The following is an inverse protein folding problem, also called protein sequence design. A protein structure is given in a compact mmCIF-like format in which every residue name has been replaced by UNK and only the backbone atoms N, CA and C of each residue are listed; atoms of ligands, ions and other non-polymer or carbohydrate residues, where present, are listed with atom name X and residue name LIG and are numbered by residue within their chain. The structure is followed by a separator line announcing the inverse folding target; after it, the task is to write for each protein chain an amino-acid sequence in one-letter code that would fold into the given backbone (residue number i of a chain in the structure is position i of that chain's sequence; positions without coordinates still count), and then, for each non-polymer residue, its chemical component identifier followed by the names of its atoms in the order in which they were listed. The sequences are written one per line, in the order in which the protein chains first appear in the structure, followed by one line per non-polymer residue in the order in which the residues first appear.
data_IF_420174076797
#
_entry.id   IF_420174076797
#
_cell.length_a   1.000
_cell.length_b   1.000
_cell.length_c   1.000
_cell.angle_alpha   90.00
_cell.angle_beta   90.00
_cell.angle_gamma   90.00
#
_symmetry.space_group_name_H-M   'P 1'
#
loop_
_entity.id
_entity.type
_entity.pdbx_description
1 polymer ?
#
# COMPACT_ATOMS: atom_id res chain seq x y z
N UNK A 1 -35.25 5.19 4.52
CA UNK A 1 -33.83 5.41 6.02
C UNK A 1 -33.05 5.76 4.61
N UNK A 2 -32.73 7.11 5.26
CA UNK A 2 -31.80 7.59 4.56
C UNK A 2 -30.53 7.42 5.54
N UNK A 3 -29.25 6.58 4.77
CA UNK A 3 -28.01 6.46 5.53
C UNK A 3 -27.34 7.93 6.14
N UNK A 4 -26.56 7.29 7.53
CA UNK A 4 -26.57 8.63 8.09
C UNK A 4 -25.16 8.61 7.14
N UNK A 5 -25.43 10.00 7.17
CA UNK A 5 -23.83 10.91 6.49
C UNK A 5 -22.60 10.58 7.44
N UNK A 6 -21.80 10.81 6.54
CA UNK A 6 -19.84 10.18 7.43
C UNK A 6 -19.99 11.50 8.12
N UNK A 7 -19.42 11.57 9.95
CA UNK A 7 -18.86 12.63 10.35
C UNK A 7 -17.89 13.10 10.04
N UNK A 8 -18.01 14.56 10.56
CA UNK A 8 -16.79 15.69 10.47
C UNK A 8 -15.43 15.30 10.83
N UNK A 9 -15.64 14.32 11.47
CA UNK A 9 -14.23 13.86 12.65
C UNK A 9 -13.55 12.83 11.82
N UNK A 10 -13.89 11.62 11.07
CA UNK A 10 -13.28 10.93 9.81
C UNK A 10 -12.61 11.73 9.16
N UNK A 11 -13.09 12.47 8.16
CA UNK A 11 -12.33 13.45 7.31
C UNK A 11 -11.02 14.80 7.77
N UNK A 12 -10.66 14.72 8.80
CA UNK A 12 -9.99 15.34 9.71
C UNK A 12 -8.85 14.49 9.52
N UNK A 13 -9.38 13.05 10.02
CA UNK A 13 -7.96 12.10 10.38
C UNK A 13 -7.18 11.79 9.10
N UNK A 14 -8.57 11.16 8.35
CA UNK A 14 -7.54 10.68 7.12
C UNK A 14 -6.94 11.89 6.22
N UNK A 15 -7.42 13.11 6.81
CA UNK A 15 -6.63 14.51 5.51
C UNK A 15 -4.95 14.81 6.31
N UNK A 16 -4.86 14.37 7.60
CA UNK A 16 -3.98 14.08 8.29
C UNK A 16 -2.96 13.58 8.35
N UNK A 17 -3.64 12.44 7.98
CA UNK A 17 -2.60 10.92 7.96
C UNK A 17 -2.05 11.02 6.53
N UNK A 18 -2.63 11.37 5.18
CA UNK A 18 -2.42 11.80 4.11
C UNK A 18 -1.67 12.71 3.42
N UNK A 19 -1.41 13.69 4.59
CA UNK A 19 -0.40 15.02 4.70
C UNK A 19 0.26 14.21 5.14
N UNK A 20 0.60 13.43 6.12
CA UNK A 20 2.00 13.36 6.79
C UNK A 20 2.57 11.94 5.85
N UNK A 21 1.83 11.90 5.48
CA UNK A 21 2.40 10.28 4.54
C UNK A 21 3.01 11.35 3.28
N UNK A 22 2.28 12.03 2.42
CA UNK A 22 2.71 12.68 1.57
C UNK A 22 3.80 13.93 1.42
N UNK A 23 3.95 14.40 3.04
CA UNK A 23 5.24 14.67 3.59
C UNK A 23 5.94 14.16 3.69
N UNK A 24 6.18 13.32 4.50
CA UNK A 24 7.53 11.96 4.46
C UNK A 24 8.20 11.66 3.09
N UNK A 25 6.63 11.50 2.15
CA UNK A 25 7.43 10.91 0.69
C UNK A 25 7.80 11.76 -0.07
N UNK A 26 7.38 13.18 0.07
CA UNK A 26 8.43 14.74 -0.18
C UNK A 26 9.62 14.73 0.29
N UNK A 27 9.52 14.47 1.49
CA UNK A 27 11.10 14.51 1.87
C UNK A 27 11.93 13.31 1.47
N UNK A 28 11.78 12.50 1.48
CA UNK A 28 12.00 11.47 1.01
C UNK A 28 12.40 11.71 -0.27
N UNK A 29 12.15 11.57 -1.01
CA UNK A 29 12.42 11.95 -2.83
C UNK A 29 13.10 12.91 -2.66
N UNK A 30 12.75 14.28 -2.13
CA UNK A 30 13.87 15.28 -2.09
C UNK A 30 15.29 14.30 -1.95
N UNK A 31 15.35 13.88 -0.61
CA UNK A 31 16.87 13.59 -0.30
C UNK A 31 17.29 12.59 -1.52
N UNK A 32 16.36 12.17 -1.97
CA UNK A 32 16.91 11.30 -3.61
C UNK A 32 17.33 11.93 -4.43
N UNK A 33 16.60 13.10 -4.73
CA UNK A 33 17.26 13.75 -5.64
C UNK A 33 18.32 14.72 -5.62
N UNK A 34 18.63 15.26 -4.52
CA UNK A 34 19.79 15.72 -3.69
C UNK A 34 20.67 15.01 -3.62
N UNK A 35 20.82 13.78 -3.51
CA UNK A 35 21.90 12.95 -3.96
C UNK A 35 22.23 12.56 -4.77
N UNK A 36 20.81 12.04 -6.00
CA UNK A 36 21.44 12.04 -7.34
C UNK A 36 22.05 13.20 -7.88
N UNK A 37 21.92 14.29 -7.60
CA UNK A 37 22.24 15.78 -7.84
C UNK A 37 23.85 15.75 -7.32
N UNK A 38 24.03 15.25 -6.27
CA UNK A 38 25.62 15.39 -5.73
C UNK A 38 26.64 14.33 -6.18
N UNK A 39 25.98 13.38 -7.03
CA UNK A 39 26.47 12.25 -7.66
C UNK A 39 26.84 12.42 -8.82
N UNK A 40 26.00 13.20 -9.76
CA UNK A 40 26.21 13.28 -10.99
C UNK A 40 27.28 14.75 -11.23
N UNK A 41 27.68 15.92 -10.08
CA UNK A 41 28.07 16.88 -9.82
C UNK A 41 29.63 16.58 -9.67
N UNK A 42 29.79 15.20 -8.65
CA UNK A 42 31.37 14.41 -8.35
C UNK A 42 31.86 14.00 -9.94
N UNK A 43 30.63 12.99 -10.59
CA UNK A 43 31.29 12.58 -11.57
C UNK A 43 31.44 13.12 -12.77
N UNK A 44 30.94 14.41 -13.00
CA UNK A 44 31.20 15.40 -13.97
C UNK A 44 32.84 16.49 -13.69
N UNK A 45 33.16 16.50 -11.87
CA UNK A 45 34.57 17.07 -11.70
C UNK A 45 36.00 16.54 -11.79
N UNK A 46 35.35 14.77 -12.23
CA UNK A 46 36.76 13.77 -12.13
C UNK A 46 36.75 13.56 -13.36
N UNK A 47 36.19 14.31 -14.20
CA UNK A 47 36.70 14.50 -15.72
C UNK A 47 37.58 15.56 -16.38
N UNK A 48 37.74 16.54 -15.80
CA UNK A 48 38.62 17.99 -16.17
C UNK A 48 39.96 17.69 -15.76
N UNK A 49 40.59 16.38 -14.92
CA UNK A 49 42.32 16.40 -14.41
C UNK A 49 42.45 15.40 -15.03
N UNK A 50 43.21 15.58 -16.75
CA UNK A 50 43.91 14.86 -17.37
C UNK A 50 43.99 14.77 -18.60
N UNK A 51 44.69 15.65 -19.24
CA UNK A 51 45.63 15.78 -20.61
C UNK A 51 46.39 16.88 -20.08
N UNK A 52 47.85 17.09 -20.28
CA UNK A 52 48.57 18.23 -20.62
C UNK A 52 49.73 18.04 -21.46
N UNK A 53 49.70 18.61 -22.45
CA UNK A 53 51.05 18.40 -23.21
C UNK A 53 51.14 17.95 -24.07
N UNK A 54 51.45 18.61 -25.96
CA UNK A 54 52.48 19.34 -25.85
C UNK A 54 52.10 19.74 -27.56
N UNK A 55 52.33 20.83 -27.77
CA UNK A 55 53.07 21.24 -29.14
C UNK A 55 52.78 21.00 -30.12
N UNK A 56 51.55 21.65 -31.40
CA UNK A 56 52.40 22.32 -32.59
C UNK A 56 51.37 23.12 -33.16
N UNK A 57 51.33 24.20 -33.67
CA UNK A 57 50.32 25.15 -34.49
C UNK A 57 51.20 24.95 -35.84
N UNK A 58 50.66 25.60 -37.20
CA UNK A 58 49.55 26.15 -37.14
C UNK A 58 48.93 26.09 -38.85
N UNK A 59 47.75 26.85 -39.01
CA UNK A 59 47.60 27.11 -39.94
C UNK A 59 46.50 27.25 -40.98
N UNK A 60 45.04 28.36 -40.81
CA UNK A 60 44.44 29.08 -41.95
C UNK A 60 43.91 28.09 -42.92
N UNK A 61 42.53 28.38 -43.08
CA UNK A 61 41.65 28.77 -44.55
C UNK A 61 40.05 28.25 -44.10
N UNK A 62 39.56 28.98 -44.54
CA UNK A 62 38.36 29.99 -44.65
C UNK A 62 37.37 29.12 -45.92
N UNK A 63 36.48 29.52 -45.52
CA UNK A 63 35.18 30.06 -46.91
C UNK A 63 33.76 28.88 -46.62
N UNK A 64 32.87 29.55 -46.49
CA UNK A 64 31.59 30.17 -47.11
C UNK A 64 31.15 29.45 -48.10
N UNK A 65 29.71 28.72 -47.97
CA UNK A 65 28.73 29.33 -48.59
C UNK A 65 27.32 28.11 -48.60
N UNK A 66 26.43 29.10 -48.34
CA UNK A 66 25.04 28.03 -48.19
C UNK A 66 24.49 28.42 -50.24
N UNK A 67 23.33 27.96 -50.52
CA UNK A 67 22.06 26.99 -50.43
C UNK A 67 21.90 26.38 -51.67
N UNK A 68 21.02 25.54 -51.75
CA UNK A 68 19.73 25.34 -52.20
C UNK A 68 18.76 23.98 -51.91
N UNK A 69 18.28 24.06 -52.24
CA UNK A 69 16.48 23.38 -52.09
C UNK A 69 16.11 22.29 -52.94
N UNK A 70 16.03 21.20 -52.31
CA UNK A 70 14.56 20.66 -52.86
C UNK A 70 14.15 19.10 -53.14
N UNK A 71 13.26 18.54 -52.65
CA UNK A 71 12.32 17.58 -52.87
C UNK A 71 12.25 16.65 -52.13
N UNK A 72 11.14 16.09 -51.39
CA UNK A 72 10.68 15.17 -51.18
C UNK A 72 11.17 13.59 -51.66
N UNK A 73 10.64 12.52 -50.53
CA UNK A 73 10.33 11.33 -50.78
C UNK A 73 9.55 10.69 -49.41
N UNK A 74 8.14 10.83 -49.04
CA UNK A 74 7.91 10.33 -47.82
C UNK A 74 8.47 8.87 -48.11
N UNK A 75 8.92 8.33 -47.09
CA UNK A 75 8.97 6.86 -46.64
C UNK A 75 8.66 6.79 -45.25
N UNK A 76 6.98 6.57 -45.03
CA UNK A 76 6.66 5.87 -43.89
C UNK A 76 7.68 5.09 -43.09
N UNK A 77 8.29 5.11 -42.23
CA UNK A 77 8.97 4.12 -41.86
C UNK A 77 7.73 3.98 -40.25
N UNK A 78 6.84 2.80 -40.25
CA UNK A 78 6.28 1.97 -39.57
C UNK A 78 7.14 1.92 -38.14
N UNK A 79 7.13 2.65 -37.16
CA UNK A 79 7.62 2.73 -36.21
C UNK A 79 7.08 1.47 -35.18
N UNK A 80 7.39 0.39 -35.43
CA UNK A 80 7.09 -0.92 -34.56
C UNK A 80 7.22 -1.00 -33.05
N UNK A 81 6.28 -0.53 -32.78
CA UNK A 81 6.32 -0.08 -31.12
C UNK A 81 6.76 -1.98 -30.90
N UNK A 82 7.48 -2.42 -30.10
CA UNK A 82 8.45 -3.05 -29.49
C UNK A 82 7.38 -2.57 -28.08
N UNK A 83 6.26 -3.44 -28.22
CA UNK A 83 5.96 -3.83 -26.57
C UNK A 83 6.92 -4.65 -25.98
N UNK A 84 8.04 -4.14 -24.91
CA UNK A 84 8.90 -5.01 -24.43
C UNK A 84 7.78 -5.85 -23.50
N UNK A 85 7.68 -7.07 -23.83
CA UNK A 85 7.23 -8.44 -23.20
C UNK A 85 7.22 -8.22 -22.07
N UNK A 86 6.52 -7.59 -20.69
CA UNK A 86 7.19 -7.78 -19.39
C UNK A 86 7.44 -9.36 -19.25
N UNK A 87 8.25 -9.63 -18.70
CA UNK A 87 8.44 -11.52 -18.56
C UNK A 87 7.15 -11.43 -17.33
N UNK A 88 6.82 -12.30 -17.31
CA UNK A 88 6.11 -12.46 -16.08
C UNK A 88 6.36 -13.69 -15.08
N UNK A 89 6.52 -13.17 -14.40
CA UNK A 89 7.00 -13.60 -12.96
C UNK A 89 6.69 -15.22 -12.64
N UNK A 90 7.37 -15.52 -12.32
CA UNK A 90 6.83 -17.34 -11.34
C UNK A 90 7.00 -17.10 -10.28
N UNK A 91 7.12 -16.37 -9.40
CA UNK A 91 7.04 -16.10 -8.15
C UNK A 91 5.76 -15.43 -7.82
N UNK A 92 4.75 -15.78 -6.97
CA UNK A 92 3.71 -14.79 -6.19
C UNK A 92 4.30 -14.38 -4.76
N UNK A 93 4.71 -13.72 -4.45
CA UNK A 93 4.95 -13.07 -3.12
C UNK A 93 3.77 -12.28 -2.17
N UNK A 94 3.62 -12.97 -1.05
CA UNK A 94 2.52 -12.90 0.36
C UNK A 94 3.70 -12.26 0.93
N UNK A 95 2.91 -11.12 1.63
CA UNK A 95 3.76 -9.90 2.69
C UNK A 95 2.76 -10.31 3.66
N UNK A 96 3.07 -11.06 4.75
CA UNK A 96 2.01 -10.46 6.44
C UNK A 96 2.38 -10.59 7.66
N UNK A 97 1.74 -10.89 8.77
CA UNK A 97 2.74 -10.50 10.08
C UNK A 97 2.33 -11.75 11.16
N UNK A 98 2.11 -12.72 10.69
CA UNK A 98 2.12 -14.41 11.23
C UNK A 98 1.29 -15.30 10.39
N UNK A 99 1.64 -16.47 10.73
CA UNK A 99 1.48 -17.48 9.72
C UNK A 99 -0.51 -17.98 9.58
N UNK A 100 -1.24 -16.96 10.39
CA UNK A 100 -2.56 -17.31 10.33
C UNK A 100 -3.07 -17.56 8.85
N UNK A 101 -3.04 -16.66 8.15
CA UNK A 101 -3.57 -16.46 6.89
C UNK A 101 -3.23 -17.28 5.89
N UNK A 102 -1.81 -17.66 5.98
CA UNK A 102 -1.17 -19.11 5.51
C UNK A 102 -1.55 -20.02 5.71
N UNK A 103 -2.13 -20.55 6.72
CA UNK A 103 -2.29 -21.42 6.94
C UNK A 103 -4.15 -21.89 6.73
N UNK A 104 -4.86 -20.40 6.19
CA UNK A 104 -5.92 -20.61 5.68
C UNK A 104 -6.18 -20.79 4.58
N UNK A 105 -5.05 -20.32 3.58
CA UNK A 105 -4.95 -20.40 1.99
C UNK A 105 -4.43 -21.87 1.92
N UNK A 106 -3.46 -22.59 2.59
CA UNK A 106 -2.81 -23.91 2.38
C UNK A 106 -3.66 -24.95 2.74
N UNK A 107 -4.84 -24.22 3.94
CA UNK A 107 -5.91 -25.55 4.00
C UNK A 107 -6.61 -25.23 2.67
N UNK A 108 -6.83 -24.62 2.37
CA UNK A 108 -8.17 -23.99 1.35
C UNK A 108 -8.01 -23.76 0.05
N UNK A 109 -7.12 -24.00 -0.32
CA UNK A 109 -6.68 -23.12 -1.63
C UNK A 109 -5.92 -24.51 -2.86
N UNK A 110 -7.10 -25.03 -3.65
CA UNK A 110 -7.01 -25.88 -3.90
C UNK A 110 -5.33 -26.32 -5.02
N UNK A 111 -4.56 -27.53 -4.92
CA UNK A 111 -3.64 -27.54 -5.19
C UNK A 111 -2.28 -27.12 -4.68
N UNK A 112 -2.58 -26.39 -3.59
CA UNK A 112 -1.20 -26.00 -2.98
C UNK A 112 -0.77 -26.64 -2.49
N UNK A 113 0.64 -26.81 -2.42
CA UNK A 113 1.79 -28.10 -2.08
C UNK A 113 2.88 -27.14 -1.58
N UNK A 114 3.07 -27.59 -0.41
CA UNK A 114 3.58 -27.12 1.03
C UNK A 114 5.35 -27.45 0.37
N UNK A 115 6.59 -26.93 0.15
CA UNK A 115 7.92 -26.58 -0.21
C UNK A 115 8.64 -26.40 1.06
N UNK A 116 8.28 -25.74 1.68
CA UNK A 116 8.74 -25.51 3.23
C UNK A 116 8.66 -24.37 4.44
N UNK A 117 8.81 -24.09 5.04
CA UNK A 117 7.77 -23.32 6.23
C UNK A 117 7.52 -21.85 5.66
N UNK A 118 8.65 -21.75 4.41
CA UNK A 118 7.77 -20.32 3.47
C UNK A 118 7.69 -20.22 2.26
N UNK A 119 7.75 -21.55 1.70
CA UNK A 119 7.70 -21.34 0.45
C UNK A 119 6.92 -22.48 -0.19
N UNK A 120 5.80 -21.99 -1.02
CA UNK A 120 4.83 -23.15 -1.35
C UNK A 120 4.86 -23.44 -3.18
N UNK A 121 4.29 -24.50 -3.74
CA UNK A 121 4.00 -23.77 -5.14
C UNK A 121 2.66 -24.53 -5.40
N UNK A 122 1.98 -23.26 -6.57
CA UNK A 122 0.65 -23.84 -6.73
C UNK A 122 0.76 -23.98 -8.87
N UNK A 123 0.86 -24.96 -9.02
CA UNK A 123 1.45 -25.53 -10.38
C UNK A 123 2.69 -25.05 -10.98
N UNK A 124 3.00 -24.15 -11.55
CA UNK A 124 3.93 -23.84 -11.38
C UNK A 124 4.54 -22.20 -10.83
N UNK A 125 3.73 -21.95 -11.08
CA UNK A 125 4.21 -20.49 -9.93
C UNK A 125 4.33 -21.27 -8.58
N UNK A 126 5.51 -20.48 -7.94
CA UNK A 126 6.48 -20.68 -6.86
C UNK A 126 5.54 -19.41 -5.81
N UNK A 127 5.16 -19.93 -4.64
CA UNK A 127 4.23 -19.05 -3.48
C UNK A 127 5.36 -18.67 -2.87
N UNK A 128 5.83 -17.58 -2.12
CA UNK A 128 6.68 -17.02 -1.23
C UNK A 128 6.18 -16.39 -0.04
N UNK A 129 6.04 -16.68 1.23
CA UNK A 129 5.36 -16.15 2.31
C UNK A 129 6.48 -15.22 2.99
N UNK A 130 6.31 -14.04 2.92
CA UNK A 130 7.31 -13.20 3.57
C UNK A 130 6.42 -12.35 4.64
N UNK A 131 6.71 -13.46 5.80
CA UNK A 131 6.84 -13.30 7.06
C UNK A 131 7.08 -12.34 7.96
N UNK A 132 6.54 -11.28 8.53
CA UNK A 132 7.53 -10.03 9.44
C UNK A 132 6.82 -9.62 10.45
N UNK A 133 6.80 -10.06 11.91
CA UNK A 133 6.02 -9.90 13.05
C UNK A 133 5.35 -8.24 13.12
N UNK A 134 4.46 -7.87 13.62
CA UNK A 134 3.59 -6.53 13.73
C UNK A 134 4.32 -5.75 15.16
N UNK A 135 5.18 -6.43 16.10
CA UNK A 135 5.86 -6.11 16.92
C UNK A 135 6.38 -4.79 16.40
N UNK A 136 6.36 -3.55 17.37
CA UNK A 136 6.71 -2.04 16.73
C UNK A 136 6.65 -1.39 15.55
N UNK A 137 5.46 -1.98 15.12
CA UNK A 137 5.20 -1.75 13.74
C UNK A 137 6.15 -2.35 12.33
N UNK A 138 6.88 -3.44 13.17
CA UNK A 138 7.88 -4.14 11.95
C UNK A 138 7.26 -4.39 10.67
N UNK A 139 6.24 -5.02 10.81
CA UNK A 139 5.35 -5.56 9.41
C UNK A 139 4.94 -4.04 8.47
N UNK A 140 4.38 -3.29 9.29
CA UNK A 140 4.42 -2.41 8.44
C UNK A 140 5.22 -1.09 7.60
N UNK A 141 6.52 -1.37 8.64
CA UNK A 141 7.75 -0.58 7.88
C UNK A 141 8.68 -1.27 6.82
N UNK A 142 8.48 -2.45 6.91
CA UNK A 142 8.59 -3.47 6.23
C UNK A 142 8.38 -3.59 4.51
N UNK A 143 6.98 -3.47 4.68
CA UNK A 143 5.60 -3.53 3.60
C UNK A 143 6.40 -2.10 3.30
N UNK A 144 6.40 -1.21 3.67
CA UNK A 144 6.42 0.23 3.28
C UNK A 144 7.52 0.63 2.42
N UNK A 145 8.34 -0.14 3.60
CA UNK A 145 10.20 0.05 2.37
C UNK A 145 10.29 -0.51 1.30
N UNK A 146 9.41 -1.56 1.07
CA UNK A 146 9.53 -3.21 -0.25
C UNK A 146 8.19 -2.27 -0.98
N UNK A 147 7.23 -2.00 -0.86
CA UNK A 147 6.56 -1.03 -1.61
C UNK A 147 7.07 0.40 -2.35
N UNK A 148 8.09 1.06 -2.00
CA UNK A 148 8.89 2.19 -2.21
C UNK A 148 9.50 1.73 -3.65
N UNK A 149 9.88 0.51 -3.93
CA UNK A 149 10.87 -0.24 -4.34
C UNK A 149 10.07 -0.94 -5.95
N UNK A 150 8.91 -1.03 -5.54
CA UNK A 150 7.85 -2.06 -6.36
C UNK A 150 8.41 -1.39 -7.66
N UNK A 151 8.61 -0.51 -8.09
CA UNK A 151 8.65 0.12 -10.17
C UNK A 151 9.41 -0.87 -10.56
N UNK A 152 11.03 -0.79 -9.63
CA UNK A 152 11.75 -0.88 -10.19
C UNK A 152 12.30 -2.50 -9.82
N UNK A 153 11.70 -3.29 -9.27
CA UNK A 153 12.19 -4.65 -8.57
C UNK A 153 11.15 -5.53 -9.78
N UNK A 154 12.48 -6.66 -10.30
CA UNK A 154 11.98 -7.44 -10.97
C UNK A 154 10.95 -8.25 -11.00
N UNK A 155 10.31 -8.87 -11.62
CA UNK A 155 9.33 -9.52 -12.03
C UNK A 155 8.97 -10.33 -10.79
N UNK A 156 9.83 -11.34 -10.17
CA UNK A 156 9.80 -12.47 -9.42
C UNK A 156 10.09 -11.97 -7.70
N UNK A 157 10.34 -10.56 -7.68
CA UNK A 157 10.76 -9.51 -6.61
C UNK A 157 9.81 -8.54 -5.96
N UNK A 158 8.56 -8.90 -6.57
CA UNK A 158 7.41 -7.89 -6.38
C UNK A 158 6.38 -8.54 -5.44
N UNK A 159 6.02 -7.41 -4.53
CA UNK A 159 4.73 -7.88 -3.86
C UNK A 159 3.82 -7.99 -4.81
N UNK A 160 2.54 -8.91 -4.54
CA UNK A 160 1.80 -9.54 -5.40
C UNK A 160 0.61 -9.22 -4.84
N UNK A 161 0.60 -9.73 -3.12
CA UNK A 161 0.03 -10.09 -2.30
C UNK A 161 0.03 -9.31 -1.21
N UNK A 162 -0.72 -8.01 -0.04
CA UNK A 162 -0.27 -8.02 1.59
C UNK A 162 -1.19 -8.17 2.29
N UNK A 163 -1.66 -7.87 3.32
CA UNK A 163 -2.40 -7.92 3.86
C UNK A 163 -1.94 -6.74 4.56
N UNK A 164 -3.54 -6.66 5.43
CA UNK A 164 -3.55 -4.95 6.17
C UNK A 164 -4.89 -5.04 7.16
N UNK A 165 -4.26 -4.56 8.34
CA UNK A 165 -5.83 -4.49 9.64
C UNK A 165 -6.52 -3.34 9.13
N UNK A 166 -8.03 -3.05 9.55
CA UNK A 166 -8.58 -2.04 9.30
C UNK A 166 -7.94 -0.93 9.65
N UNK A 167 -7.29 -0.54 10.79
CA UNK A 167 -7.08 0.65 11.40
C UNK A 167 -5.72 1.52 10.79
N UNK A 168 -5.18 0.45 9.64
CA UNK A 168 -4.44 0.93 8.88
C UNK A 168 -4.76 0.70 7.42
N UNK A 169 -5.42 0.37 6.95
CA UNK A 169 -6.05 -0.25 5.60
C UNK A 169 -5.94 0.79 4.98
N UNK A 170 -6.46 2.25 5.05
CA UNK A 170 -6.60 3.40 4.44
C UNK A 170 -5.68 4.33 4.13
N UNK A 171 -4.26 3.63 4.74
CA UNK A 171 -2.79 4.29 4.26
C UNK A 171 -2.19 3.60 2.99
N UNK A 172 -2.89 2.71 2.16
CA UNK A 172 -2.78 1.94 0.87
C UNK A 172 -3.80 1.98 -0.32
N UNK A 173 -5.08 1.96 0.40
CA UNK A 173 -6.14 1.89 -0.31
C UNK A 173 -6.09 3.15 -1.69
N UNK A 174 -5.83 4.54 -1.19
CA UNK A 174 -5.78 5.55 -2.19
C UNK A 174 -4.02 5.78 -3.24
N UNK A 175 -3.42 4.59 -2.63
CA UNK A 175 -2.09 4.23 -3.43
C UNK A 175 -2.36 3.94 -4.97
N UNK A 176 -1.41 3.60 -5.60
CA UNK A 176 -1.12 3.08 -7.00
C UNK A 176 -0.30 1.55 -6.43
N UNK A 177 0.00 1.51 -5.16
CA UNK A 177 0.22 0.26 -4.87
C UNK A 177 -0.74 -1.05 -4.93
N UNK A 178 -1.65 -0.57 -4.50
CA UNK A 178 -3.09 -1.30 -4.67
C UNK A 178 -4.14 -1.04 -5.93
N UNK A 179 -4.79 -2.71 -6.66
CA UNK A 179 -5.68 -2.38 -7.53
C UNK A 179 -6.96 -2.46 -7.00
N UNK A 180 -7.90 -2.10 -8.02
CA UNK A 180 -9.42 -2.73 -7.85
C UNK A 180 -9.04 -3.73 -7.95
N UNK A 181 -9.98 -4.81 -7.19
CA UNK A 181 -10.25 -6.23 -7.29
C UNK A 181 -11.15 -6.69 -8.07
N UNK A 182 -11.87 -5.91 -8.80
CA UNK A 182 -12.35 -6.18 -10.58
C UNK A 182 -12.05 -6.31 -11.23
N UNK A 183 -10.58 -5.59 -11.58
CA UNK A 183 -9.91 -6.11 -12.52
C UNK A 183 -8.59 -6.47 -12.30
N UNK A 184 -8.86 -7.62 -11.11
CA UNK A 184 -8.65 -9.38 -11.06
C UNK A 184 -9.68 -10.16 -11.40
N UNK A 185 -10.48 -9.54 -11.96
CA UNK A 185 -12.29 -10.92 -12.30
C UNK A 185 -12.85 -11.28 -11.48
N UNK A 186 -12.87 -10.59 -10.10
CA UNK A 186 -13.38 -10.86 -8.45
C UNK A 186 -15.03 -9.26 -8.74
N UNK A 187 -16.16 -10.12 -8.83
CA UNK A 187 -17.19 -9.41 -9.09
C UNK A 187 -17.95 -9.13 -8.01
N UNK A 188 -19.26 -8.62 -7.95
CA UNK A 188 -19.87 -8.04 -6.82
C UNK A 188 -20.66 -9.12 -6.53
N UNK A 189 -20.81 -10.16 -7.04
CA UNK A 189 -21.72 -11.56 -7.52
C UNK A 189 -20.41 -12.11 -6.02
N UNK A 190 -19.27 -11.89 -6.50
CA UNK A 190 -18.70 -12.95 -5.19
C UNK A 190 -18.47 -12.61 -4.22
N UNK A 191 -18.41 -11.23 -3.73
CA UNK A 191 -18.88 -10.34 -2.50
C UNK A 191 -20.05 -10.44 -1.99
N UNK A 192 -21.21 -10.90 -2.64
CA UNK A 192 -22.22 -10.82 -2.12
C UNK A 192 -22.28 -10.70 -0.95
N UNK A 193 -22.25 -11.78 0.08
CA UNK A 193 -22.23 -12.05 1.03
C UNK A 193 -20.78 -11.45 2.07
N UNK A 194 -20.03 -10.83 1.55
CA UNK A 194 -19.33 -10.16 2.48
C UNK A 194 -19.92 -8.84 2.92
N UNK A 195 -19.39 -7.96 4.52
CA UNK A 195 -20.14 -7.72 5.04
C UNK A 195 -20.05 -6.23 4.65
N UNK A 196 -20.73 -5.03 4.78
CA UNK A 196 -20.05 -3.86 4.22
C UNK A 196 -19.04 -3.79 5.05
N UNK A 197 -19.17 -3.13 6.38
CA UNK A 197 -18.17 -2.92 6.89
C UNK A 197 -16.46 -2.94 6.68
N UNK A 198 -16.59 -4.44 6.28
CA UNK A 198 -15.46 -4.70 5.69
C UNK A 198 -15.12 -4.24 4.01
N UNK A 199 -15.94 -3.79 3.38
CA UNK A 199 -15.66 -3.72 1.99
C UNK A 199 -15.60 -2.04 2.23
N UNK A 200 -16.04 -1.47 3.33
CA UNK A 200 -15.95 0.49 3.49
C UNK A 200 -14.45 0.57 3.58
N UNK A 201 -13.52 -0.34 4.36
CA UNK A 201 -12.71 -0.20 5.06
C UNK A 201 -11.32 0.00 3.92
N UNK A 202 -11.69 -0.79 2.63
CA UNK A 202 -10.61 -1.06 1.24
C UNK A 202 -11.22 -0.28 0.10
N UNK A 203 -11.96 0.44 0.55
CA UNK A 203 -12.70 1.16 -0.85
C UNK A 203 -11.76 2.53 -1.13
N UNK A 204 -11.27 3.06 -2.17
CA UNK A 204 -10.53 4.09 -2.55
C UNK A 204 -11.62 5.16 -2.45
N UNK A 205 -11.01 6.39 -2.29
CA UNK A 205 -12.19 7.90 -2.60
C UNK A 205 -11.94 8.02 -3.73
N UNK A 206 -12.26 6.79 -4.96
CA UNK A 206 -12.93 7.11 -5.79
C UNK A 206 -14.31 5.87 -6.06
N UNK A 207 -14.34 5.19 -5.27
CA UNK A 207 -15.52 3.96 -5.03
C UNK A 207 -14.71 2.85 -5.45
N UNK A 208 -14.07 2.64 -5.80
CA UNK A 208 -12.91 1.23 -6.31
C UNK A 208 -12.61 0.55 -5.13
N UNK A 209 -13.44 -0.59 -4.98
CA UNK A 209 -13.24 -1.90 -3.49
C UNK A 209 -11.39 -2.56 -4.28
N UNK A 210 -10.50 -2.05 -3.51
CA UNK A 210 -9.18 -2.35 -3.67
C UNK A 210 -8.31 -3.57 -2.50
N UNK A 211 -9.49 -4.51 -2.02
CA UNK A 211 -8.78 -4.84 -1.17
C UNK A 211 -10.43 -6.27 -1.00
N UNK A 212 -10.13 -7.04 -0.58
CA UNK A 212 -11.48 -8.18 -0.02
C UNK A 212 -10.56 -8.77 1.19
N UNK A 213 -11.41 -9.14 2.08
CA UNK A 213 -11.38 -9.38 3.66
C UNK A 213 -11.84 -10.87 3.89
N UNK A 214 -11.01 -11.46 4.83
CA UNK A 214 -10.84 -13.16 4.84
C UNK A 214 -11.79 -13.07 6.87
N UNK A 215 -11.46 -12.23 7.20
CA UNK A 215 -11.90 -11.84 8.25
C UNK A 215 -13.24 -10.95 8.64
N UNK A 216 -13.89 -10.96 10.07
CA UNK A 216 -14.89 -10.44 10.45
C UNK A 216 -14.71 -10.11 11.85
N UNK A 217 -14.48 -9.15 12.11
CA UNK A 217 -13.89 -8.45 13.71
C UNK A 217 -14.66 -7.37 14.10
N UNK A 218 -15.74 -7.87 13.99
CA UNK A 218 -16.76 -6.27 14.83
C UNK A 218 -16.10 -5.70 16.02
N UNK A 219 -16.29 -4.98 16.55
CA UNK A 219 -16.16 -4.38 17.85
C UNK A 219 -16.96 -4.33 18.39
N UNK A 220 -16.45 -4.83 19.88
CA UNK A 220 -17.52 -4.54 20.70
C UNK A 220 -17.15 -4.30 22.32
N UNK A 221 -18.28 -3.87 23.12
CA UNK A 221 -17.88 -3.48 24.45
C UNK A 221 -18.16 -4.54 25.28
N UNK A 222 -16.70 -4.71 25.73
CA UNK A 222 -16.93 -6.11 27.08
C UNK A 222 -16.72 -5.28 28.41
N UNK A 223 -17.91 -5.76 29.10
CA UNK A 223 -18.31 -5.34 30.57
C UNK A 223 -18.14 -5.90 31.82
N UNK A 224 -17.18 -5.32 32.85
CA UNK A 224 -17.77 -6.84 34.26
C UNK A 224 -19.27 -6.11 34.62
N UNK A 225 -19.82 -7.49 34.63
CA UNK A 225 -21.34 -7.46 35.15
C UNK A 225 -21.46 -7.15 36.56
N UNK A 226 -20.32 -7.45 37.49
CA UNK A 226 -20.64 -7.42 38.82
C UNK A 226 -20.50 -5.60 38.92
N UNK A 227 -19.33 -4.83 38.49
CA UNK A 227 -19.27 -3.61 38.32
C UNK A 227 -20.69 -3.02 37.82
N UNK A 228 -21.54 -3.54 36.92
CA UNK A 228 -22.49 -2.51 35.89
C UNK A 228 -23.48 -2.85 36.76
N UNK A 229 -23.79 -3.94 37.91
CA UNK A 229 -25.02 -4.52 39.09
C UNK A 229 -25.07 -3.18 39.72
N UNK A 230 -23.55 -2.96 40.10
CA UNK A 230 -22.91 -2.50 41.69
C UNK A 230 -23.72 -0.86 41.51
N UNK A 231 -23.41 -0.47 39.70
CA UNK A 231 -22.92 1.01 39.76
C UNK A 231 -24.60 1.27 39.07
N UNK A 232 -25.08 0.64 38.14
CA UNK A 232 -26.08 0.87 37.16
C UNK A 232 -27.46 0.16 37.26
N UNK A 233 -27.32 -0.46 38.58
CA UNK A 233 -28.58 -1.08 38.95
C UNK A 233 -28.77 -2.92 38.08
N UNK A 234 -28.37 -2.69 37.08
CA UNK A 234 -28.42 -3.93 36.30
C UNK A 234 -27.38 -4.68 35.48
N UNK A 235 -27.33 -5.88 35.31
CA UNK A 235 -25.96 -6.47 34.78
C UNK A 235 -26.45 -6.85 33.35
N UNK A 236 -28.00 -6.67 33.08
CA UNK A 236 -28.59 -6.94 31.58
C UNK A 236 -28.09 -6.05 30.44
N UNK A 237 -27.47 -7.08 29.34
CA UNK A 237 -26.76 -6.72 28.34
C UNK A 237 -27.24 -5.05 27.77
N UNK A 238 -28.39 -5.44 26.99
CA UNK A 238 -29.62 -4.55 26.29
C UNK A 238 -29.51 -3.21 27.21
N UNK A 239 -29.81 -3.37 28.73
CA UNK A 239 -30.07 -2.14 29.30
C UNK A 239 -28.79 -1.45 30.13
N UNK A 240 -27.43 -1.94 29.77
CA UNK A 240 -26.24 -1.88 29.79
C UNK A 240 -25.81 -1.07 28.49
N UNK A 241 -26.53 -1.34 27.03
CA UNK A 241 -26.27 -0.64 26.10
C UNK A 241 -26.79 0.71 26.24
N UNK A 242 -28.07 1.45 26.71
CA UNK A 242 -28.31 2.31 26.97
C UNK A 242 -27.64 3.35 28.03
N UNK A 243 -26.75 2.65 28.79
CA UNK A 243 -26.15 3.39 29.26
C UNK A 243 -24.44 3.82 28.57
N UNK A 244 -24.64 3.28 27.35
CA UNK A 244 -23.28 3.58 26.62
C UNK A 244 -23.22 3.25 25.15
N UNK A 245 -24.63 4.35 24.86
CA UNK A 245 -25.30 4.38 23.77
C UNK A 245 -24.59 5.48 22.81
N UNK A 246 -24.15 6.65 23.02
CA UNK A 246 -23.04 7.34 22.33
C UNK A 246 -22.18 7.86 23.55
N UNK A 247 -21.34 8.71 22.87
CA UNK A 247 -19.88 9.16 24.12
C UNK A 247 -20.35 10.01 25.48
N UNK A 248 -21.54 11.00 25.07
CA UNK A 248 -22.10 11.27 26.56
C UNK A 248 -22.37 10.85 27.47
N UNK A 249 -23.33 9.21 27.34
CA UNK A 249 -23.90 9.12 28.07
C UNK A 249 -22.48 7.54 28.48
N UNK A 250 -21.85 7.55 28.10
CA UNK A 250 -20.22 6.49 27.79
C UNK A 250 -19.56 7.36 29.17
N UNK A 251 -19.43 8.50 29.04
CA UNK A 251 -18.34 9.68 29.34
C UNK A 251 -19.21 9.22 31.15
N UNK A 252 -20.41 9.29 31.13
CA UNK A 252 -20.77 9.73 32.41
C UNK A 252 -21.62 8.29 33.16
N UNK A 253 -21.09 7.56 32.37
CA UNK A 253 -21.35 5.98 33.23
C UNK A 253 -20.24 6.11 33.61
N UNK A 254 -19.06 5.80 33.14
CA UNK A 254 -17.33 5.61 33.18
C UNK A 254 -17.24 6.98 34.59
N UNK A 255 -17.63 8.15 34.71
CA UNK A 255 -17.77 8.97 35.98
C UNK A 255 -18.36 8.55 37.03
N UNK A 256 -19.20 7.88 36.76
CA UNK A 256 -19.83 6.98 37.90
C UNK A 256 -19.47 5.60 38.75
N UNK A 257 -18.63 4.85 37.48
CA UNK A 257 -18.32 3.93 37.76
C UNK A 257 -16.29 4.10 38.50
N UNK A 258 -16.02 5.20 37.88
CA UNK A 258 -14.84 5.82 39.12
C UNK A 258 -15.35 6.38 40.37
N UNK A 259 -16.59 7.05 40.36
CA UNK A 259 -17.10 7.43 41.88
C UNK A 259 -17.09 6.53 42.68
N UNK A 260 -17.74 5.40 42.20
CA UNK A 260 -18.05 4.03 42.56
C UNK A 260 -16.64 3.11 43.02
N UNK A 261 -15.52 3.50 42.54
CA UNK A 261 -14.10 2.93 43.14
C UNK A 261 -13.92 1.72 41.79
N UNK A 262 -14.14 1.96 40.84
CA UNK A 262 -14.07 0.96 39.76
C UNK A 262 -13.16 1.58 38.86
#
# INVERSE_FOLDING_TARGET
MEAPQPQPYEDKCNKHLQQTFNKKWEETNMKKKVLSALLTTAMLASMLVGCGNSNDAPAVASSEAAPAASTEAAASTEVASTEAATEEGKVFNIYCWNEEFKSRLTDHYPGYEEVDGTTGKIGDITVKWNITPSDDNAYQNNLDATLLKQADAAADDKIDLFLVEADYALKYVDTDYTMPVKDLGITDADLANQYQYTKDVVTDSNGNLKGVSWQGCPGVLIYNREAAKAVLGTDDPAEVQKSVSDWDTFTATAEKMKAAGY
#
